data_IF_153034935768
#
_entry.id   IF_153034935768
#
_cell.length_a   1.000
_cell.length_b   1.000
_cell.length_c   1.000
_cell.angle_alpha   90.00
_cell.angle_beta   90.00
_cell.angle_gamma   90.00
#
_symmetry.space_group_name_H-M   'P 1'
#
loop_
_entity.id
_entity.type
_entity.pdbx_description
1 polymer ?
#
# COMPACT_ATOMS: atom_id res chain seq x y z
N UNK A 1 -16.95 2.56 -8.31
CA UNK A 1 -15.38 3.40 -7.31
C UNK A 1 -14.70 4.59 -8.09
N UNK A 2 -14.15 5.68 -7.01
CA UNK A 2 -12.87 6.13 -7.54
C UNK A 2 -11.77 5.44 -8.47
N UNK A 3 -11.39 5.76 -9.42
CA UNK A 3 -10.39 4.78 -9.94
C UNK A 3 -9.16 5.80 -9.40
N UNK A 4 -8.05 5.35 -9.20
CA UNK A 4 -7.25 6.24 -8.74
C UNK A 4 -5.82 6.25 -9.64
N UNK A 5 -5.66 7.05 -10.65
CA UNK A 5 -4.08 7.19 -11.07
C UNK A 5 -2.64 7.59 -10.14
N UNK A 6 -1.75 6.46 -10.28
CA UNK A 6 -0.38 6.40 -9.62
C UNK A 6 0.57 6.90 -10.56
N UNK A 7 1.05 7.82 -10.66
CA UNK A 7 2.27 7.62 -11.62
C UNK A 7 3.51 8.17 -10.89
N UNK A 8 4.60 8.34 -11.64
CA UNK A 8 6.06 8.52 -10.96
C UNK A 8 7.15 7.99 -11.87
N UNK A 9 8.59 8.08 -11.10
CA UNK A 9 9.28 8.23 -12.06
C UNK A 9 10.37 7.24 -10.53
N UNK A 10 10.85 5.99 -11.45
CA UNK A 10 11.77 5.23 -10.80
C UNK A 10 13.22 6.05 -11.12
N UNK A 11 14.17 5.61 -9.88
CA UNK A 11 15.24 6.14 -10.53
C UNK A 11 16.66 5.73 -9.17
N UNK A 12 17.80 5.81 -9.86
CA UNK A 12 19.39 5.14 -8.33
C UNK A 12 19.47 6.41 -7.87
N UNK A 13 20.43 6.02 -7.45
CA UNK A 13 21.30 7.07 -6.42
C UNK A 13 21.79 7.87 -6.89
N UNK A 14 22.29 7.83 -7.99
CA UNK A 14 22.75 8.97 -8.92
C UNK A 14 21.42 9.59 -10.32
N UNK A 15 20.34 9.27 -9.63
CA UNK A 15 19.21 10.10 -10.55
C UNK A 15 19.12 9.63 -11.96
N UNK A 16 19.83 8.42 -12.19
CA UNK A 16 19.69 7.74 -13.66
C UNK A 16 17.88 7.42 -13.46
N UNK A 17 17.30 6.78 -14.65
CA UNK A 17 16.20 6.25 -14.74
C UNK A 17 16.66 4.82 -14.53
N UNK A 18 15.46 4.18 -14.21
CA UNK A 18 15.24 2.92 -14.43
C UNK A 18 14.09 2.55 -15.14
N UNK A 19 14.68 1.97 -16.41
CA UNK A 19 13.75 1.70 -17.79
C UNK A 19 13.13 0.06 -17.28
N UNK A 20 12.02 -0.17 -17.63
CA UNK A 20 11.65 -1.76 -17.35
C UNK A 20 11.35 -2.16 -16.21
N UNK A 21 11.59 -1.59 -15.36
CA UNK A 21 10.96 -1.98 -13.95
C UNK A 21 9.56 -2.26 -14.25
N UNK A 22 9.25 -3.47 -13.31
CA UNK A 22 7.80 -3.81 -13.02
C UNK A 22 6.96 -3.11 -12.07
N UNK A 23 5.98 -2.56 -12.33
CA UNK A 23 4.97 -1.87 -11.02
C UNK A 23 3.53 -2.72 -11.53
N UNK A 24 3.39 -3.72 -9.87
CA UNK A 24 2.35 -4.42 -9.97
C UNK A 24 1.36 -3.98 -8.83
N UNK A 25 -0.02 -3.99 -9.10
CA UNK A 25 -0.48 -3.73 -7.98
C UNK A 25 -1.86 -5.12 -7.56
N UNK A 26 -1.11 -6.20 -8.40
CA UNK A 26 -1.31 -7.61 -7.88
C UNK A 26 -2.48 -7.86 -9.17
N UNK A 27 -3.19 -6.87 -10.17
CA UNK A 27 -3.93 -7.13 -10.86
C UNK A 27 -3.71 -6.77 -12.48
N UNK A 28 -3.06 -5.39 -12.02
CA UNK A 28 -2.41 -4.81 -13.57
C UNK A 28 -0.86 -4.69 -13.08
N UNK A 29 -0.27 -4.70 -14.30
CA UNK A 29 1.34 -5.05 -14.14
C UNK A 29 1.37 -4.07 -15.79
N UNK A 30 2.30 -2.50 -15.07
CA UNK A 30 3.18 -1.82 -16.18
C UNK A 30 4.84 -1.91 -16.25
N UNK A 31 5.03 -1.10 -16.66
CA UNK A 31 6.98 -1.18 -17.11
C UNK A 31 6.89 -0.24 -16.52
N UNK A 32 8.12 0.44 -16.18
CA UNK A 32 8.62 2.28 -16.47
C UNK A 32 9.14 2.31 -18.08
N UNK A 33 8.87 3.52 -18.48
CA UNK A 33 10.05 4.06 -19.73
C UNK A 33 11.39 4.42 -19.99
N UNK A 34 11.46 4.80 -20.53
CA UNK A 34 13.40 5.03 -20.89
C UNK A 34 13.70 6.16 -20.35
N UNK A 35 12.89 6.81 -19.42
CA UNK A 35 12.95 7.48 -18.20
C UNK A 35 12.73 7.42 -17.26
N UNK A 36 12.25 5.95 -16.81
CA UNK A 36 11.79 5.74 -15.48
C UNK A 36 10.18 6.09 -15.18
N UNK A 37 9.61 6.56 -16.27
CA UNK A 37 8.54 6.84 -15.45
C UNK A 37 7.47 6.32 -15.86
N UNK A 38 6.16 5.68 -15.08
CA UNK A 38 5.18 4.87 -14.82
C UNK A 38 3.78 5.67 -14.54
N UNK A 39 3.11 4.84 -15.14
CA UNK A 39 1.47 5.51 -14.75
C UNK A 39 0.88 4.09 -14.84
N UNK A 40 0.11 3.87 -13.39
CA UNK A 40 -0.99 2.34 -13.24
C UNK A 40 -2.22 2.89 -12.37
N UNK A 41 -3.08 2.38 -12.90
CA UNK A 41 -4.45 2.40 -12.18
C UNK A 41 -4.68 1.42 -10.87
N UNK A 42 -5.10 1.82 -10.08
CA UNK A 42 -5.52 1.72 -8.99
C UNK A 42 -6.49 1.74 -7.98
N UNK A 43 -6.54 1.63 -7.02
CA UNK A 43 -7.46 1.02 -6.26
C UNK A 43 -7.10 1.41 -5.10
N UNK A 44 -7.69 2.52 -3.98
CA UNK A 44 -7.54 2.35 -2.45
C UNK A 44 -7.33 1.40 -1.49
N UNK A 45 -6.35 1.22 -0.83
CA UNK A 45 -5.96 -0.35 -0.04
C UNK A 45 -5.17 -1.08 -1.66
N UNK A 46 -4.85 -0.87 -2.61
CA UNK A 46 -3.45 -1.40 -3.07
C UNK A 46 -2.54 -1.45 -2.78
N UNK A 47 -1.91 -2.21 -2.68
CA UNK A 47 -0.03 -2.15 -2.47
C UNK A 47 0.20 -2.13 -3.99
N UNK A 48 1.22 -1.46 -4.64
CA UNK A 48 2.01 -1.42 -5.60
C UNK A 48 3.12 -2.31 -5.49
N UNK A 49 3.98 -2.79 -5.88
CA UNK A 49 4.80 -3.74 -5.94
C UNK A 49 6.60 -3.41 -6.86
N UNK A 50 7.07 -2.75 -6.58
CA UNK A 50 8.29 -2.50 -7.71
C UNK A 50 9.30 -3.23 -7.80
N UNK A 51 9.11 -4.09 -8.55
CA UNK A 51 10.29 -5.13 -9.27
C UNK A 51 10.55 -5.11 -10.10
N UNK A 52 12.43 -6.11 -10.47
CA UNK A 52 12.93 -5.86 -11.80
C UNK A 52 12.72 -7.90 -12.28
N UNK A 53 12.64 -8.05 -13.82
CA UNK A 53 12.52 -9.52 -14.19
C UNK A 53 13.78 -10.36 -13.59
N UNK A 54 14.31 -9.83 -12.82
CA UNK A 54 15.38 -11.21 -12.76
C UNK A 54 16.85 -10.09 -13.67
N UNK A 55 17.69 -9.43 -12.98
CA UNK A 55 18.83 -9.05 -13.37
C UNK A 55 19.52 -7.87 -14.20
N UNK A 56 18.55 -6.67 -14.17
CA UNK A 56 18.96 -5.91 -15.15
C UNK A 56 20.17 -5.37 -14.96
N UNK A 57 21.21 -5.79 -16.17
CA UNK A 57 22.17 -5.66 -16.08
C UNK A 57 23.32 -6.71 -14.56
N UNK A 58 23.08 -7.31 -14.26
CA UNK A 58 23.30 -8.35 -13.23
C UNK A 58 23.33 -8.08 -11.55
N UNK A 59 22.27 -6.69 -11.34
CA UNK A 59 21.95 -6.30 -10.18
C UNK A 59 20.42 -6.93 -9.95
N UNK A 60 20.76 -7.73 -8.62
CA UNK A 60 19.42 -8.24 -7.82
C UNK A 60 18.81 -6.75 -7.20
N UNK A 61 17.17 -6.31 -7.56
CA UNK A 61 16.85 -5.58 -7.18
C UNK A 61 15.97 -5.95 -5.86
N UNK A 62 16.26 -4.98 -4.81
CA UNK A 62 15.23 -4.97 -3.83
C UNK A 62 13.95 -4.50 -4.12
N UNK A 63 12.87 -5.30 -3.50
CA UNK A 63 11.26 -5.27 -4.03
C UNK A 63 10.84 -3.64 -3.05
N UNK A 64 10.46 -2.76 -3.48
CA UNK A 64 9.87 -1.94 -3.11
C UNK A 64 8.36 -2.13 -2.88
N UNK A 65 7.72 -1.47 -2.08
CA UNK A 65 6.00 -1.35 -1.96
C UNK A 65 5.57 0.25 -1.80
N UNK A 66 4.63 0.56 -2.16
CA UNK A 66 3.74 1.29 -2.02
C UNK A 66 2.29 1.46 -1.80
N UNK A 67 1.71 1.88 -0.85
CA UNK A 67 0.28 1.58 -0.10
C UNK A 67 -0.55 2.74 -0.34
N UNK A 68 -1.74 2.26 -1.48
CA UNK A 68 -2.33 3.24 -1.87
C UNK A 68 -3.65 3.47 -0.53
N UNK A 69 -3.25 4.50 0.56
CA UNK A 69 -3.75 4.90 1.51
C UNK A 69 -4.70 6.15 1.06
N UNK A 70 -4.50 6.97 0.54
CA UNK A 70 -5.52 7.72 0.29
C UNK A 70 -6.42 7.82 -1.19
N UNK A 71 -7.41 8.53 -0.61
CA UNK A 71 -8.28 8.58 -1.74
C UNK A 71 -9.00 9.64 -2.89
N UNK A 72 -6.98 9.79 -3.41
CA UNK A 72 -7.32 10.86 -4.52
C UNK A 72 -7.19 10.70 -5.77
N UNK A 73 -7.68 10.98 -6.54
CA UNK A 73 -7.38 10.30 -7.72
C UNK A 73 -6.21 10.39 -8.39
N UNK A 74 -5.21 11.29 -8.49
CA UNK A 74 -3.74 11.26 -8.86
C UNK A 74 -2.99 11.64 -7.81
N UNK A 75 -2.23 10.75 -7.87
CA UNK A 75 -1.12 10.38 -6.77
C UNK A 75 0.14 9.99 -7.39
N UNK A 76 1.26 11.08 -6.41
CA UNK A 76 2.42 10.99 -7.52
C UNK A 76 2.95 10.21 -6.77
N UNK A 77 4.16 9.22 -6.61
CA UNK A 77 5.23 8.53 -6.01
C UNK A 77 6.00 8.31 -6.61
N UNK A 78 7.62 8.82 -6.24
CA UNK A 78 9.20 8.47 -6.64
C UNK A 78 9.24 7.46 -5.82
N UNK A 79 10.22 6.74 -6.62
CA UNK A 79 10.94 5.36 -6.12
C UNK A 79 12.59 5.53 -6.63
N UNK A 80 13.09 5.65 -5.49
CA UNK A 80 14.73 5.51 -5.49
C UNK A 80 14.73 3.86 -5.21
N UNK A 81 15.55 2.87 -6.35
CA UNK A 81 16.16 1.84 -6.13
C UNK A 81 17.39 1.73 -5.83
N UNK A 82 17.78 1.17 -4.98
CA UNK A 82 19.34 1.02 -4.77
C UNK A 82 19.82 -0.15 -5.48
N UNK A 83 20.77 -0.03 -6.46
CA UNK A 83 21.20 -1.17 -7.47
C UNK A 83 22.15 -1.53 -6.48
N UNK A 84 22.92 -0.94 -6.10
CA UNK A 84 24.22 -1.66 -4.98
C UNK A 84 23.79 -2.83 -3.58
N UNK A 85 22.22 -2.87 -3.61
CA UNK A 85 22.13 -3.37 -1.94
C UNK A 85 21.68 -4.63 -2.09
N UNK A 86 22.39 -6.25 -2.64
CA UNK A 86 22.18 -7.70 -2.19
C UNK A 86 21.46 -7.17 -0.17
N UNK A 87 20.71 -7.08 0.10
CA UNK A 87 19.93 -7.30 0.94
C UNK A 87 19.31 -9.04 0.86
N UNK A 88 19.98 -9.88 1.88
CA UNK A 88 19.75 -11.08 1.63
C UNK A 88 18.27 -10.90 3.05
N UNK A 89 17.16 -11.21 2.41
CA UNK A 89 16.07 -11.64 3.43
C UNK A 89 15.96 -10.64 4.67
N UNK A 90 15.90 -9.74 4.49
CA UNK A 90 15.31 -8.69 5.69
C UNK A 90 13.59 -8.68 5.09
N UNK A 91 12.76 -9.88 4.97
CA UNK A 91 11.78 -9.45 5.70
C UNK A 91 11.33 -9.27 6.88
N UNK A 92 11.65 -8.00 7.21
CA UNK A 92 10.65 -7.59 8.58
C UNK A 92 10.06 -8.49 9.17
N UNK A 93 9.52 -8.93 10.54
CA UNK A 93 8.63 -9.36 10.50
C UNK A 93 6.98 -9.16 9.97
N UNK A 94 6.89 -7.78 10.17
CA UNK A 94 5.46 -7.27 9.48
C UNK A 94 5.83 -7.68 8.08
N UNK A 95 4.62 -8.70 7.93
CA UNK A 95 3.46 -8.99 6.84
C UNK A 95 3.94 -7.27 5.71
N UNK A 96 3.69 -7.04 4.49
CA UNK A 96 3.73 -6.44 3.59
C UNK A 96 2.34 -6.31 3.16
N UNK A 97 1.17 -5.35 4.10
CA UNK A 97 0.00 -6.25 4.34
C UNK A 97 -0.95 -4.96 4.86
N UNK A 98 -2.26 -5.27 4.65
CA UNK A 98 -3.18 -4.20 5.47
C UNK A 98 -3.81 -5.02 6.48
N UNK A 99 -4.50 -4.41 7.40
CA UNK A 99 -4.91 -5.43 8.30
C UNK A 99 -6.29 -4.71 8.63
N UNK A 100 -7.42 -5.14 8.73
CA UNK A 100 -8.58 -4.50 8.53
C UNK A 100 -9.56 -4.61 9.68
N UNK A 101 -10.21 -3.78 9.78
CA UNK A 101 -10.90 -3.70 11.46
C UNK A 101 -12.15 -3.56 10.79
N UNK A 102 -13.80 -3.87 11.89
CA UNK A 102 -14.94 -3.23 11.81
C UNK A 102 -15.57 -3.02 12.79
N UNK A 103 -15.47 -2.11 13.39
CA UNK A 103 -15.98 -1.63 14.65
C UNK A 103 -15.11 -2.30 15.89
N UNK A 104 -13.85 -2.59 15.39
CA UNK A 104 -13.10 -2.86 16.55
C UNK A 104 -12.74 -4.45 16.23
N UNK A 105 -13.82 -4.98 15.47
CA UNK A 105 -13.85 -6.17 15.04
C UNK A 105 -12.66 -6.47 13.80
N UNK A 106 -11.56 -7.69 14.02
CA UNK A 106 -10.61 -8.12 12.93
C UNK A 106 -11.38 -8.95 12.03
N UNK A 107 -11.41 -8.29 10.17
CA UNK A 107 -12.12 -8.85 9.57
C UNK A 107 -10.84 -10.27 9.14
N UNK A 108 -11.86 -11.09 8.69
CA UNK A 108 -11.40 -12.74 8.17
C UNK A 108 -10.50 -11.82 6.89
N UNK A 109 -9.09 -12.43 6.68
CA UNK A 109 -8.08 -12.66 5.83
C UNK A 109 -9.27 -13.23 4.42
N UNK A 110 -9.21 -13.96 4.80
CA UNK A 110 -10.62 -14.71 3.25
C UNK A 110 -11.86 -13.60 2.48
N UNK A 111 -12.32 -12.24 3.42
CA UNK A 111 -12.94 -11.66 3.10
C UNK A 111 -12.50 -10.13 3.32
N UNK A 112 -11.60 -10.02 2.92
CA UNK A 112 -10.58 -8.40 2.95
C UNK A 112 -10.73 -8.26 1.43
N UNK A 113 -10.69 -9.01 0.10
CA UNK A 113 -11.01 -7.83 -0.91
C UNK A 113 -12.15 -7.70 -0.94
N UNK A 114 -13.40 -8.52 -0.38
CA UNK A 114 -14.88 -7.75 -0.41
C UNK A 114 -15.20 -6.81 0.75
N UNK A 115 -14.47 -6.84 1.49
CA UNK A 115 -14.71 -5.63 2.93
C UNK A 115 -14.05 -4.45 1.98
N UNK A 116 -12.83 -4.71 1.20
CA UNK A 116 -11.75 -2.82 0.63
C UNK A 116 -13.22 -2.69 -0.58
N UNK A 117 -14.11 -3.64 -1.20
CA UNK A 117 -14.97 -3.12 -2.33
C UNK A 117 -16.13 -2.51 -1.51
N UNK A 118 -16.73 -3.15 -0.30
CA UNK A 118 -17.73 -2.03 0.78
C UNK A 118 -17.14 -0.67 1.05
N UNK A 119 -16.20 -0.89 1.52
CA UNK A 119 -15.41 0.35 1.64
C UNK A 119 -15.33 1.52 1.17
N UNK A 120 -14.73 1.07 -0.31
CA UNK A 120 -14.75 1.90 -1.63
C UNK A 120 -16.00 2.18 -2.35
N UNK A 121 -16.91 1.51 -2.21
CA UNK A 121 -18.55 2.13 -2.24
C UNK A 121 -19.15 2.87 -1.28
N UNK A 122 -18.48 3.30 -0.31
CA UNK A 122 -19.27 3.96 0.87
C UNK A 122 -20.23 3.12 1.66
N UNK A 123 -20.03 2.31 1.82
CA UNK A 123 -21.12 1.34 2.54
C UNK A 123 -21.10 2.12 4.34
N UNK A 124 -19.85 2.43 4.78
CA UNK A 124 -19.51 2.71 5.85
C UNK A 124 -19.18 4.28 6.01
N UNK A 125 -19.33 4.47 7.53
CA UNK A 125 -19.52 6.05 8.20
C UNK A 125 -18.33 6.93 7.40
N UNK A 126 -17.04 6.04 8.06
CA UNK A 126 -15.94 6.42 7.88
C UNK A 126 -14.67 5.28 8.28
N UNK A 127 -13.25 5.80 7.56
CA UNK A 127 -12.38 4.79 8.22
C UNK A 127 -11.25 5.60 8.54
N UNK A 128 -10.25 5.26 9.76
CA UNK A 128 -8.76 5.38 9.80
C UNK A 128 -8.00 4.66 9.97
N UNK A 129 -7.04 5.05 9.09
CA UNK A 129 -5.59 4.44 9.21
C UNK A 129 -4.56 4.92 10.18
N UNK A 130 -4.08 3.62 11.02
CA UNK A 130 -3.18 3.41 11.71
C UNK A 130 -1.85 2.95 11.18
N UNK A 131 -0.88 3.18 11.75
CA UNK A 131 0.76 3.01 11.59
C UNK A 131 0.83 1.83 12.89
N UNK A 132 1.84 0.79 12.79
CA UNK A 132 2.34 -0.23 13.73
C UNK A 132 2.24 0.46 14.91
N UNK A 133 3.06 1.76 14.86
CA UNK A 133 3.15 2.46 16.15
C UNK A 133 2.22 3.34 16.82
N UNK A 134 1.44 3.53 16.13
CA UNK A 134 -0.12 4.00 16.46
C UNK A 134 -0.83 2.96 17.25
N UNK A 135 -0.70 2.02 17.31
CA UNK A 135 -2.00 0.99 17.86
C UNK A 135 -1.18 0.08 18.78
N UNK A 136 -2.36 -0.22 20.25
CA UNK A 136 -1.72 -0.87 21.39
C UNK A 136 -0.96 -2.15 20.97
N UNK A 137 -0.18 -2.48 21.90
CA UNK A 137 0.68 -3.48 21.84
C UNK A 137 0.28 -5.05 22.49
N UNK A 138 -1.42 -4.83 22.80
CA UNK A 138 -1.74 -6.16 23.12
C UNK A 138 -2.95 -6.42 21.36
N UNK A 139 -2.42 -5.49 20.21
CA UNK A 139 -3.36 -5.98 19.21
C UNK A 139 -1.60 -6.60 18.03
N UNK A 140 -1.74 -8.09 17.97
CA UNK A 140 -0.91 -8.47 17.17
C UNK A 140 -0.79 -7.73 16.16
N UNK A 141 0.64 -7.09 16.02
CA UNK A 141 1.51 -5.81 15.31
C UNK A 141 2.18 -6.96 13.54
N UNK A 142 0.93 -7.23 12.87
CA UNK A 142 1.28 -8.18 11.93
C UNK A 142 1.75 -7.56 10.38
N UNK A 143 0.67 -5.99 10.41
CA UNK A 143 0.03 -5.33 9.50
C UNK A 143 1.56 -3.86 9.39
N UNK A 144 2.13 -3.12 8.38
CA UNK A 144 2.17 -2.20 8.22
C UNK A 144 1.26 -0.79 8.45
N UNK A 145 0.33 -1.49 8.13
CA UNK A 145 -1.00 -0.45 8.10
C UNK A 145 -2.29 -0.89 8.56
N UNK A 146 -3.09 -0.45 9.15
CA UNK A 146 -4.07 -0.82 10.26
C UNK A 146 -5.54 -0.27 9.67
N UNK A 147 -6.43 -0.53 9.01
CA UNK A 147 -7.35 0.19 8.88
C UNK A 147 -8.53 -0.04 9.45
N UNK A 148 -9.23 0.78 10.37
CA UNK A 148 -10.22 0.88 11.10
C UNK A 148 -11.23 1.59 10.27
N UNK A 149 -12.74 0.67 10.32
CA UNK A 149 -13.52 1.19 9.65
C UNK A 149 -14.94 0.91 10.26
N UNK A 150 -16.02 2.06 10.56
CA UNK A 150 -17.16 2.34 11.67
C UNK A 150 -18.24 2.59 10.76
N UNK A 151 -19.18 1.76 11.53
CA UNK A 151 -20.62 2.12 11.11
C UNK A 151 -20.65 3.46 11.74
N UNK A 152 -22.29 4.25 11.50
CA UNK A 152 -22.23 5.37 12.00
C UNK A 152 -22.70 5.18 13.50
N UNK A 153 -23.45 4.22 13.61
CA UNK A 153 -24.03 4.04 15.41
C UNK A 153 -22.60 3.84 16.07
N UNK A 154 -21.89 2.91 15.60
CA UNK A 154 -20.14 2.43 16.41
C UNK A 154 -19.82 3.78 16.85
N UNK A 155 -19.50 4.63 15.50
CA UNK A 155 -18.88 5.76 15.34
C UNK A 155 -19.22 6.67 16.53
N UNK A 156 -20.46 7.09 16.85
CA UNK A 156 -21.42 7.98 17.54
C UNK A 156 -21.06 7.41 18.74
N UNK A 157 -20.88 6.06 19.04
CA UNK A 157 -21.30 5.65 20.91
C UNK A 157 -19.86 5.98 21.50
N UNK A 158 -18.47 5.28 20.22
CA UNK A 158 -17.30 4.76 20.96
C UNK A 158 -16.24 5.65 20.41
N UNK A 159 -16.48 6.32 19.34
CA UNK A 159 -14.89 6.95 18.11
C UNK A 159 -15.17 8.53 18.84
N UNK A 160 -16.64 9.17 17.95
CA UNK A 160 -16.73 10.60 18.34
C UNK A 160 -16.10 11.81 19.63
N UNK A 161 -16.58 11.13 20.86
CA UNK A 161 -15.92 11.69 21.53
C UNK A 161 -14.45 11.76 22.26
N UNK A 162 -13.96 10.30 21.93
CA UNK A 162 -12.62 10.40 22.37
C UNK A 162 -11.81 11.11 21.89
N UNK A 163 -10.92 11.51 23.21
CA UNK A 163 -9.33 12.58 22.53
C UNK A 163 -8.46 11.99 21.69
N UNK A 164 -8.48 12.66 20.07
CA UNK A 164 -7.05 12.12 19.15
C UNK A 164 -5.85 12.13 19.59
#
# INVERSE_FOLDING_TARGET
>A
MAQITVSGRVFDDENKPFPRVIVSNGREKVYTDAQGNYTIQAKLFDILEFSAESEYKGYKMNKQYYYVIKNIPHQKYEVQLDSDVIYKDFVDPYTLSFSFYLDDSKVEKSNEEAFKERVRNGEFYTYEIRTWDEIPKEIEQISMYNVFVYTQDYYNQHIKNKPK
#
